data_IF_642346739375
#
_entry.id   IF_642346739375
#
_cell.length_a   1.000
_cell.length_b   1.000
_cell.length_c   1.000
_cell.angle_alpha   90.00
_cell.angle_beta   90.00
_cell.angle_gamma   90.00
#
_symmetry.space_group_name_H-M   'P 1'
#
loop_
_entity.id
_entity.type
_entity.pdbx_description
1 polymer ?
#
# COMPACT_ATOMS: atom_id res chain seq x y z
N UNK A 1 -1.73 -0.72 -16.83
CA UNK A 1 -2.02 0.02 -15.56
C UNK A 1 -0.92 0.82 -15.29
N UNK A 2 -0.84 2.25 -14.99
CA UNK A 2 -0.48 3.28 -15.59
C UNK A 2 0.64 3.13 -13.75
N UNK A 3 2.21 3.42 -13.80
CA UNK A 3 2.35 2.73 -12.64
C UNK A 3 2.84 4.61 -12.09
N UNK A 4 3.19 5.08 -10.92
CA UNK A 4 2.41 6.37 -10.09
C UNK A 4 4.02 6.31 -9.40
N UNK A 5 4.40 6.91 -8.63
CA UNK A 5 5.57 6.95 -7.30
C UNK A 5 5.72 8.33 -6.93
N UNK A 6 6.02 8.98 -5.27
CA UNK A 6 6.41 10.03 -5.21
C UNK A 6 7.42 9.85 -4.07
N UNK A 7 8.75 9.18 -5.06
CA UNK A 7 9.93 9.28 -4.62
C UNK A 7 10.38 10.78 -4.78
N UNK A 8 11.40 10.69 -3.88
CA UNK A 8 12.31 12.05 -3.49
C UNK A 8 14.03 11.54 -4.40
N UNK A 9 14.35 12.18 -5.20
CA UNK A 9 15.57 12.43 -5.38
C UNK A 9 16.25 13.59 -6.04
N UNK A 10 17.67 13.90 -5.53
CA UNK A 10 18.07 15.78 -6.05
C UNK A 10 18.33 15.71 -7.86
N UNK A 11 19.02 14.66 -8.01
CA UNK A 11 19.85 15.39 -9.71
C UNK A 11 19.21 14.06 -10.68
N UNK A 12 19.58 12.71 -10.48
CA UNK A 12 19.39 11.59 -11.26
C UNK A 12 18.35 10.42 -10.59
N UNK A 13 17.70 9.62 -11.31
CA UNK A 13 16.44 8.82 -11.31
C UNK A 13 17.49 7.65 -10.45
N UNK A 14 17.12 7.00 -9.46
CA UNK A 14 17.59 5.84 -8.47
C UNK A 14 17.15 4.43 -9.15
N UNK A 15 18.38 3.83 -9.56
CA UNK A 15 18.01 2.48 -10.61
C UNK A 15 17.03 1.72 -9.69
N UNK A 16 16.88 1.82 -8.66
CA UNK A 16 15.60 0.98 -7.99
C UNK A 16 14.50 1.59 -8.57
N UNK A 17 13.96 3.01 -9.15
CA UNK A 17 12.57 3.59 -10.06
C UNK A 17 13.02 3.08 -11.02
N UNK A 18 11.81 2.03 -11.64
CA UNK A 18 12.14 1.43 -13.01
C UNK A 18 11.53 2.41 -14.18
N UNK A 19 11.94 2.65 -15.30
CA UNK A 19 12.09 3.46 -16.33
C UNK A 19 10.18 4.08 -16.79
N UNK A 20 9.44 2.87 -16.79
CA UNK A 20 8.37 3.47 -16.86
C UNK A 20 6.86 4.10 -15.54
N UNK A 21 8.13 4.71 -14.37
CA UNK A 21 7.04 4.92 -13.15
C UNK A 21 7.16 6.44 -13.51
N UNK A 22 6.25 6.91 -13.35
CA UNK A 22 5.58 8.23 -13.33
C UNK A 22 5.70 9.01 -12.33
N UNK A 23 6.92 9.60 -12.01
CA UNK A 23 7.59 10.05 -10.32
C UNK A 23 7.14 11.67 -10.49
N UNK A 24 6.35 11.70 -9.37
CA UNK A 24 5.77 12.96 -9.13
C UNK A 24 6.64 13.45 -8.28
N UNK A 25 7.65 13.30 -7.42
CA UNK A 25 8.59 13.64 -6.71
C UNK A 25 7.91 13.37 -5.19
N UNK A 26 8.15 14.85 -4.11
CA UNK A 26 7.63 15.19 -3.10
C UNK A 26 6.30 15.94 -3.23
N UNK A 27 5.11 15.50 -3.35
CA UNK A 27 4.40 16.62 -3.05
C UNK A 27 3.45 17.01 -1.92
N UNK A 28 3.13 18.47 -1.90
CA UNK A 28 2.45 18.82 -0.63
C UNK A 28 1.14 18.11 -0.28
N UNK A 29 0.65 17.95 0.38
CA UNK A 29 -0.49 17.13 1.07
C UNK A 29 -1.70 17.10 0.21
N UNK A 30 -2.45 18.49 -0.59
CA UNK A 30 -3.54 18.15 -0.89
C UNK A 30 -3.26 17.67 -2.34
N UNK A 31 -2.37 17.68 -3.06
CA UNK A 31 -1.95 17.36 -4.52
C UNK A 31 -1.53 15.54 -3.98
N UNK A 32 -1.00 15.66 -3.14
CA UNK A 32 -0.75 13.81 -2.91
C UNK A 32 -2.05 13.11 -2.54
N UNK A 33 -2.82 13.91 -1.66
CA UNK A 33 -4.93 13.29 -1.47
C UNK A 33 -5.14 13.62 -3.68
N UNK A 34 -4.91 14.47 -4.04
CA UNK A 34 -5.82 14.67 -5.27
C UNK A 34 -4.61 13.33 -5.87
N UNK A 35 -3.72 12.54 -5.85
CA UNK A 35 -3.14 11.78 -6.47
C UNK A 35 -3.81 10.59 -6.26
N UNK A 36 -4.14 10.39 -4.93
CA UNK A 36 -4.76 8.72 -4.19
C UNK A 36 -6.15 9.49 -4.57
N UNK A 37 -6.74 10.17 -4.64
CA UNK A 37 -8.31 9.99 -5.62
C UNK A 37 -8.68 9.55 -6.52
N UNK A 38 -7.13 9.54 -7.24
CA UNK A 38 -7.47 9.39 -8.73
C UNK A 38 -6.68 8.02 -8.97
N UNK A 39 -6.08 6.97 -7.57
CA UNK A 39 -5.50 6.18 -7.81
C UNK A 39 -6.57 5.25 -7.14
N UNK A 40 -6.29 3.75 -7.68
CA UNK A 40 -6.96 2.27 -7.96
C UNK A 40 -6.62 1.91 -6.46
N UNK A 41 -4.95 1.70 -6.58
CA UNK A 41 -4.54 1.12 -5.95
C UNK A 41 -3.23 1.66 -5.22
N UNK A 42 -2.90 1.24 -4.17
CA UNK A 42 -1.60 2.00 -3.04
C UNK A 42 -0.67 0.50 -3.01
N UNK A 43 0.64 0.43 -3.27
CA UNK A 43 0.93 -0.39 -3.34
C UNK A 43 2.29 -0.64 -2.20
N UNK A 44 2.45 -0.76 -1.31
CA UNK A 44 3.42 -0.98 -0.29
C UNK A 44 4.37 -1.81 -0.12
N UNK A 45 5.88 -1.86 -0.56
CA UNK A 45 6.68 -2.76 -0.56
C UNK A 45 7.86 -3.11 1.11
N UNK A 46 6.62 -2.87 2.31
CA UNK A 46 7.49 -3.72 3.12
C UNK A 46 7.92 -2.87 3.97
N UNK A 47 8.18 -2.22 3.37
CA UNK A 47 8.80 -0.37 4.60
C UNK A 47 8.20 0.62 4.35
N UNK A 48 7.95 2.16 4.78
CA UNK A 48 7.86 1.89 6.26
C UNK A 48 6.98 0.76 6.94
N UNK A 49 7.40 0.31 8.64
CA UNK A 49 5.99 -0.35 8.58
C UNK A 49 5.33 0.81 9.67
N UNK A 50 4.03 0.52 9.52
CA UNK A 50 2.75 0.89 10.65
C UNK A 50 2.82 2.04 10.22
N UNK A 51 3.14 3.09 8.99
CA UNK A 51 3.16 4.26 8.55
C UNK A 51 1.23 4.84 8.43
N UNK A 52 1.17 5.94 8.59
CA UNK A 52 -0.10 6.49 8.28
C UNK A 52 -0.76 6.20 6.80
N UNK A 53 0.34 6.52 5.94
CA UNK A 53 -0.13 6.68 4.11
C UNK A 53 -0.82 5.76 3.73
N UNK A 54 -1.00 4.09 4.10
CA UNK A 54 -1.85 3.61 3.86
C UNK A 54 -3.39 3.92 4.04
N UNK A 55 -3.40 4.32 5.47
CA UNK A 55 -4.91 4.46 5.95
C UNK A 55 -5.42 5.54 5.15
N UNK A 56 -4.12 6.99 4.61
CA UNK A 56 -4.93 7.61 3.49
C UNK A 56 -5.58 7.60 2.49
N UNK A 57 -4.82 6.35 2.15
CA UNK A 57 -4.83 5.98 0.70
C UNK A 57 -6.06 4.73 1.03
N UNK A 58 -6.36 4.11 1.89
CA UNK A 58 -7.81 3.67 1.88
C UNK A 58 -8.96 4.74 2.27
N UNK A 59 -8.32 5.63 2.63
CA UNK A 59 -9.59 6.55 3.34
C UNK A 59 -10.60 7.61 1.71
N UNK A 60 -9.41 7.70 0.64
CA UNK A 60 -9.47 8.10 -0.53
C UNK A 60 -9.99 6.78 -1.71
N UNK A 61 -9.87 5.71 -1.29
CA UNK A 61 -10.70 4.73 -1.81
C UNK A 61 -10.12 3.97 -2.74
N UNK A 62 -8.85 4.07 -1.95
CA UNK A 62 -8.00 2.94 -3.07
C UNK A 62 -7.83 1.66 -2.32
N UNK A 63 -7.23 0.61 -2.71
CA UNK A 63 -7.09 -1.15 -2.36
C UNK A 63 -5.50 -0.17 -1.77
N UNK A 64 -5.61 -0.98 -0.95
CA UNK A 64 -4.24 -1.22 -0.08
C UNK A 64 -3.79 -2.75 -0.29
N UNK A 65 -2.33 -2.63 -1.70
CA UNK A 65 -1.71 -3.70 -1.37
C UNK A 65 -0.62 -3.86 -0.47
N UNK A 66 -0.29 -4.99 0.36
CA UNK A 66 0.64 -5.21 0.87
C UNK A 66 1.97 -6.46 1.08
N UNK A 67 2.70 -6.41 1.67
CA UNK A 67 3.80 -7.89 1.35
C UNK A 67 3.30 -8.41 2.66
N UNK A 68 3.43 -9.90 2.81
CA UNK A 68 3.15 -10.66 3.72
C UNK A 68 5.27 -10.99 4.17
N UNK A 69 5.02 -11.45 5.77
CA UNK A 69 5.96 -11.75 6.12
C UNK A 69 6.51 -13.13 6.41
N UNK A 70 7.13 -13.65 5.96
CA UNK A 70 7.33 -15.23 6.43
C UNK A 70 8.59 -15.48 6.36
N UNK A 71 9.40 -15.33 7.40
CA UNK A 71 9.05 -15.28 8.89
C UNK A 71 8.46 -13.93 9.03
N UNK A 72 7.88 -13.55 10.53
CA UNK A 72 7.37 -12.47 10.90
C UNK A 72 8.59 -11.71 11.00
N UNK A 73 8.84 -10.24 11.11
CA UNK A 73 9.79 -9.37 11.26
C UNK A 73 10.07 -9.02 12.57
N UNK A 74 10.71 -8.71 13.91
CA UNK A 74 10.94 -8.37 15.01
C UNK A 74 12.39 -8.17 15.17
N UNK A 75 12.49 -7.92 16.85
CA UNK A 75 13.55 -7.56 16.79
C UNK A 75 14.94 -8.63 17.03
N UNK A 76 14.57 -9.84 16.96
CA UNK A 76 15.61 -11.14 17.02
C UNK A 76 15.99 -11.27 15.27
N UNK A 77 15.30 -10.87 14.69
CA UNK A 77 15.68 -11.53 13.37
C UNK A 77 15.13 -9.97 12.29
N UNK A 78 15.40 -8.84 12.57
CA UNK A 78 15.44 -7.67 11.57
C UNK A 78 15.84 -6.53 12.26
N UNK A 79 16.82 -5.59 11.29
CA UNK A 79 17.78 -4.65 12.18
C UNK A 79 16.76 -3.73 12.36
N UNK A 80 16.04 -2.99 11.42
CA UNK A 80 15.12 -1.78 11.92
C UNK A 80 14.14 -1.95 13.53
N UNK A 81 13.93 -3.31 14.08
CA UNK A 81 13.46 -3.58 14.96
C UNK A 81 14.39 -3.75 16.15
N UNK A 82 15.84 -4.48 15.79
CA UNK A 82 16.83 -4.41 16.98
C UNK A 82 17.03 -3.07 17.87
N UNK A 83 16.99 -3.94 19.06
CA UNK A 83 17.02 -2.82 20.11
C UNK A 83 15.84 -2.00 20.76
N UNK A 84 14.73 -2.20 19.84
CA UNK A 84 13.11 -1.67 20.28
C UNK A 84 12.80 -2.89 21.46
N UNK A 85 12.15 -1.91 22.86
CA UNK A 85 11.88 -2.47 23.65
C UNK A 85 10.12 -3.07 23.43
N UNK A 86 10.25 -4.34 22.70
CA UNK A 86 8.66 -4.85 22.27
C UNK A 86 9.74 -6.41 21.73
N UNK A 87 8.98 -7.55 22.03
CA UNK A 87 9.20 -8.81 21.40
C UNK A 87 8.08 -9.12 20.25
N UNK A 88 7.44 -8.27 19.84
CA UNK A 88 6.05 -8.26 19.10
C UNK A 88 6.60 -8.42 17.85
N UNK A 89 5.86 -9.02 17.17
CA UNK A 89 6.06 -9.93 15.67
C UNK A 89 5.72 -9.40 14.85
N UNK A 90 5.33 -9.40 13.56
CA UNK A 90 5.27 -7.76 12.90
C UNK A 90 4.74 -8.68 11.31
N UNK A 91 3.65 -9.73 11.21
CA UNK A 91 3.36 -10.68 9.80
C UNK A 91 3.26 -9.78 8.76
N UNK A 92 3.16 -8.59 8.29
CA UNK A 92 2.94 -7.49 7.13
C UNK A 92 3.34 -5.93 7.22
N UNK A 93 3.31 -5.47 6.26
CA UNK A 93 3.85 -3.98 6.38
C UNK A 93 2.84 -3.21 7.16
N UNK A 94 1.37 -3.16 7.41
CA UNK A 94 1.09 -2.61 8.27
C UNK A 94 -0.12 -3.63 8.90
N UNK A 95 0.20 -4.46 10.22
CA UNK A 95 -0.45 -5.30 10.61
C UNK A 95 -2.32 -4.79 10.90
N UNK A 96 -2.18 -3.71 11.81
CA UNK A 96 -3.36 -2.56 12.00
C UNK A 96 -4.26 -3.29 10.39
N UNK A 97 -3.75 -2.87 9.20
CA UNK A 97 -4.77 -2.36 8.44
C UNK A 97 -5.51 -3.84 8.10
N UNK A 98 -4.21 -5.21 7.88
CA UNK A 98 -4.34 -6.14 7.66
C UNK A 98 -5.78 -7.00 8.94
N UNK A 99 -5.82 -6.85 9.96
CA UNK A 99 -6.23 -7.31 11.22
C UNK A 99 -7.52 -6.79 11.07
N UNK A 100 -7.94 -5.04 11.12
CA UNK A 100 -8.93 -4.17 11.39
C UNK A 100 -9.41 -3.63 10.19
N UNK A 101 -9.39 -3.67 8.83
CA UNK A 101 -9.50 -3.43 7.77
C UNK A 101 -9.68 -4.42 6.96
N UNK A 102 -8.61 -5.02 6.43
CA UNK A 102 -8.85 -6.36 5.94
C UNK A 102 -9.64 -6.48 4.09
N UNK A 103 -9.87 -7.24 3.77
CA UNK A 103 -10.22 -6.88 2.25
C UNK A 103 -12.03 -6.97 2.35
N UNK A 104 -12.41 -6.17 1.14
CA UNK A 104 -11.75 -5.67 0.20
C UNK A 104 -10.79 -4.67 -0.12
N UNK A 105 -10.44 -3.74 1.11
CA UNK A 105 -9.64 -2.71 1.15
C UNK A 105 -8.17 -2.70 1.32
N UNK A 106 -7.64 -4.10 2.03
CA UNK A 106 -6.54 -5.00 2.26
C UNK A 106 -5.87 -5.87 1.93
N UNK A 107 -5.01 -5.93 1.01
CA UNK A 107 -4.67 -7.50 0.21
C UNK A 107 -3.13 -7.53 1.01
N UNK A 108 -2.83 -8.61 1.70
CA UNK A 108 -1.83 -9.02 2.26
C UNK A 108 -1.44 -10.21 1.32
N UNK A 109 -0.43 -10.18 0.97
CA UNK A 109 0.22 -10.91 -0.30
C UNK A 109 1.79 -11.50 -0.32
N UNK A 110 2.05 -12.88 -0.34
CA UNK A 110 3.96 -12.70 -0.62
C UNK A 110 3.99 -12.36 -1.89
N UNK A 111 4.84 -11.47 -1.88
CA UNK A 111 5.52 -10.53 -2.70
C UNK A 111 6.77 -11.74 -4.27
N UNK A 112 6.92 -12.67 -3.33
CA UNK A 112 7.54 -13.55 -3.84
C UNK A 112 7.31 -14.80 -4.58
N UNK A 113 5.75 -14.69 -4.34
CA UNK A 113 4.48 -15.88 -4.91
C UNK A 113 4.19 -15.30 -6.17
N UNK A 114 4.45 -15.22 -7.44
CA UNK A 114 4.38 -14.47 -8.44
C UNK A 114 2.76 -14.51 -8.82
N UNK A 115 2.32 -15.83 -8.89
CA UNK A 115 0.95 -16.36 -8.84
C UNK A 115 0.00 -15.19 -7.76
N UNK A 116 0.12 -15.53 -7.01
CA UNK A 116 -0.53 -14.80 -5.84
C UNK A 116 -0.38 -13.65 -6.03
N UNK A 117 0.65 -13.13 -6.18
CA UNK A 117 0.73 -11.65 -6.84
C UNK A 117 -0.30 -11.11 -7.56
N UNK A 118 -0.27 -11.77 -8.67
CA UNK A 118 -0.98 -11.74 -10.19
C UNK A 118 -2.03 -12.19 -9.98
N UNK A 119 -2.58 -12.80 -9.34
CA UNK A 119 -3.99 -12.79 -8.66
C UNK A 119 -5.20 -12.38 -8.11
N UNK A 120 -3.74 -11.56 -7.43
CA UNK A 120 -4.11 -10.51 -5.87
C UNK A 120 -4.64 -9.20 -7.36
N UNK A 121 -3.57 -9.06 -7.78
CA UNK A 121 -4.04 -7.88 -8.56
C UNK A 121 -4.93 -7.76 -9.76
N UNK A 122 -5.32 -9.33 -10.36
CA UNK A 122 -6.32 -9.16 -10.80
C UNK A 122 -8.06 -9.12 -10.16
N UNK A 123 -7.80 -9.48 -9.19
CA UNK A 123 -8.96 -9.57 -8.45
C UNK A 123 -8.95 -7.91 -7.99
N UNK A 124 -8.33 -7.12 -7.56
CA UNK A 124 -8.33 -5.69 -7.03
C UNK A 124 -8.98 -5.20 -8.18
N UNK A 125 -8.29 -4.92 -9.66
CA UNK A 125 -8.92 -4.49 -10.99
C UNK A 125 -10.02 -4.95 -11.30
N UNK A 126 -10.72 -5.64 -10.28
CA UNK A 126 -12.00 -6.36 -11.07
C UNK A 126 -13.04 -5.72 -10.09
N UNK A 127 -12.54 -5.05 -9.19
CA UNK A 127 -13.48 -4.77 -7.85
C UNK A 127 -13.65 -3.13 -7.96
N UNK A 128 -14.98 -3.03 -7.86
CA UNK A 128 -15.63 -1.52 -8.02
C UNK A 128 -14.97 -0.32 -7.34
N UNK A 129 -14.73 0.59 -7.22
CA UNK A 129 -14.40 1.28 -6.45
C UNK A 129 -15.92 1.20 -4.77
N UNK A 130 -15.51 1.84 -3.66
CA UNK A 130 -16.41 1.74 -2.62
C UNK A 130 -17.05 3.04 -2.64
N UNK A 131 -16.69 3.84 -3.23
CA UNK A 131 -16.78 5.79 -3.03
C UNK A 131 -18.06 5.38 -4.08
N UNK A 132 -18.32 4.68 -5.08
CA UNK A 132 -19.50 4.64 -5.97
C UNK A 132 -20.64 4.48 -5.05
N UNK A 133 -20.16 3.11 -4.42
CA UNK A 133 -21.01 2.24 -3.93
C UNK A 133 -22.09 3.01 -2.65
N UNK A 134 -21.24 3.74 -1.37
CA UNK A 134 -21.80 4.41 -0.93
C UNK A 134 -22.22 5.09 -1.13
N UNK A 135 -22.09 6.58 -2.06
CA UNK A 135 -23.01 7.05 -2.67
C UNK A 135 -24.09 7.27 -3.96
N UNK A 136 -23.95 6.06 -4.16
CA UNK A 136 -25.24 5.14 -5.20
C UNK A 136 -26.40 4.51 -4.22
N UNK A 137 -25.77 4.21 -3.11
CA UNK A 137 -26.57 3.74 -2.09
C UNK A 137 -27.93 4.98 -1.18
N UNK A 138 -26.84 5.96 -1.12
CA UNK A 138 -27.21 6.95 -0.24
C UNK A 138 -28.21 8.26 -0.98
N UNK A 139 -28.11 8.27 -1.96
CA UNK A 139 -28.80 9.32 -2.86
C UNK A 139 -29.43 8.73 -3.90
N UNK A 140 -29.77 6.89 -4.60
CA UNK A 140 -30.56 6.07 -5.46
C UNK A 140 -31.83 5.69 -4.37
N UNK A 141 -32.33 6.29 -3.88
CA UNK A 141 -33.72 6.13 -3.65
C UNK A 141 -34.49 6.62 -3.71
#
# INVERSE_FOLDING_TARGET
MEIHGTVYYESRRPPEVPAFVKNHGLLPQPEFQQLLRKAKLFIGFGFPYEGPAPLEAIANGCVFLQSRFSPPHSSLNHEFFRGKPTSREVFSQHPYAENFIGKPHVWTVDYNNSEEFEAAIKAIMRTQPWIQNHLLSTFGG
#
